data_IF_437372572299
#
_entry.id   IF_437372572299
#
_cell.length_a   1.000
_cell.length_b   1.000
_cell.length_c   1.000
_cell.angle_alpha   90.00
_cell.angle_beta   90.00
_cell.angle_gamma   90.00
#
_symmetry.space_group_name_H-M   'P 1'
#
loop_
_entity.id
_entity.type
_entity.pdbx_description
1 polymer ?
#
# COMPACT_ATOMS: atom_id res chain seq x y z
N UNK A 1 22.71 -2.76 -8.36
CA UNK A 1 21.34 -3.51 -8.18
C UNK A 1 20.27 -2.98 -9.01
N UNK A 2 19.75 -4.21 -9.86
CA UNK A 2 18.93 -3.41 -11.09
C UNK A 2 17.97 -2.55 -10.52
N UNK A 3 17.73 -0.73 -11.31
CA UNK A 3 16.93 0.22 -10.94
C UNK A 3 15.20 0.06 -10.26
N UNK A 4 15.25 -0.89 -11.41
CA UNK A 4 13.47 -0.99 -11.33
C UNK A 4 13.07 -2.17 -10.02
N UNK A 5 14.13 -2.50 -9.44
CA UNK A 5 13.76 -3.36 -7.84
C UNK A 5 13.84 -2.83 -6.84
N UNK A 6 14.02 -1.16 -6.79
CA UNK A 6 13.44 -0.50 -5.76
C UNK A 6 12.05 0.51 -5.65
N UNK A 7 11.58 0.63 -6.63
CA UNK A 7 10.09 1.10 -6.85
C UNK A 7 9.44 -0.49 -6.43
N UNK A 8 9.37 -1.80 -6.97
CA UNK A 8 9.14 -2.70 -6.67
C UNK A 8 8.69 -2.94 -5.31
N UNK A 9 10.05 -2.58 -4.65
CA UNK A 9 10.30 -3.28 -3.30
C UNK A 9 8.88 -2.59 -2.55
N UNK A 10 9.13 -1.00 -2.77
CA UNK A 10 8.71 0.05 -2.28
C UNK A 10 7.27 0.01 -2.48
N UNK A 11 6.91 0.00 -3.60
CA UNK A 11 5.28 -0.36 -3.97
C UNK A 11 4.55 -1.63 -3.53
N UNK A 12 5.35 -2.53 -3.08
CA UNK A 12 4.76 -3.68 -2.28
C UNK A 12 4.70 -3.74 -0.68
N UNK A 13 5.60 -2.83 -0.31
CA UNK A 13 5.66 -2.43 0.95
C UNK A 13 3.98 -1.59 1.05
N UNK A 14 3.71 -0.47 0.10
CA UNK A 14 2.73 0.07 0.14
C UNK A 14 1.74 -0.69 -0.08
N UNK A 15 1.66 -1.58 -0.69
CA UNK A 15 0.34 -2.01 -0.74
C UNK A 15 0.24 -2.86 0.37
N UNK A 16 1.11 -3.59 1.17
CA UNK A 16 0.68 -4.17 2.69
C UNK A 16 0.51 -3.22 3.40
N UNK A 17 0.80 -2.06 3.76
CA UNK A 17 0.54 -1.15 4.79
C UNK A 17 -1.04 -0.63 4.36
N UNK A 18 -1.19 -0.30 3.00
CA UNK A 18 -2.62 0.06 2.46
C UNK A 18 -3.46 -1.29 3.04
N UNK A 19 -3.48 -2.20 2.88
CA UNK A 19 -4.33 -3.30 3.24
C UNK A 19 -4.69 -3.53 4.77
N UNK A 20 -3.35 -3.22 5.56
CA UNK A 20 -3.47 -3.26 6.82
C UNK A 20 -4.97 -1.86 6.96
N UNK A 21 -4.59 -0.86 6.73
CA UNK A 21 -4.89 0.39 6.98
C UNK A 21 -6.22 0.55 6.50
N UNK A 22 -6.68 -0.42 5.29
CA UNK A 22 -8.48 -0.38 5.03
C UNK A 22 -9.07 -1.40 5.85
N UNK A 23 -8.13 -2.32 6.57
CA UNK A 23 -9.43 -3.52 7.19
C UNK A 23 -9.29 -3.40 8.35
N UNK A 24 -7.85 -2.21 9.08
CA UNK A 24 -8.34 -1.36 10.54
C UNK A 24 -9.07 -0.76 10.20
N UNK A 25 -9.55 0.23 9.24
CA UNK A 25 -10.90 0.95 8.90
C UNK A 25 -11.94 0.39 8.77
N UNK A 26 -12.13 -0.51 8.80
CA UNK A 26 -13.14 -1.54 8.48
C UNK A 26 -13.67 -2.10 10.12
N UNK A 27 -12.62 -1.79 11.33
CA UNK A 27 -13.08 -2.81 12.19
C UNK A 27 -12.61 -3.90 11.93
N UNK A 28 -12.09 -4.67 11.16
CA UNK A 28 -11.92 -6.37 11.16
C UNK A 28 -10.58 -6.75 10.89
N UNK A 29 -9.22 -6.30 11.52
CA UNK A 29 -8.30 -6.33 12.51
C UNK A 29 -7.67 -5.02 12.81
N UNK A 30 -6.77 -5.40 14.11
CA UNK A 30 -6.35 -4.44 14.86
C UNK A 30 -6.99 -4.40 15.84
N UNK A 31 -6.52 -4.06 17.11
CA UNK A 31 -7.01 -3.05 18.59
C UNK A 31 -7.95 -2.54 18.13
N UNK A 32 -9.06 -1.81 19.19
CA UNK A 32 -10.26 -1.59 19.28
C UNK A 32 -9.92 0.12 19.53
N UNK A 33 -8.88 -0.05 20.42
CA UNK A 33 -8.24 1.07 20.88
C UNK A 33 -7.68 2.10 20.50
N UNK A 34 -6.97 1.24 18.87
CA UNK A 34 -6.27 2.40 17.23
C UNK A 34 -7.02 3.53 16.90
N UNK A 35 -6.28 4.62 16.46
CA UNK A 35 -7.09 5.45 15.94
C UNK A 35 -7.85 5.24 14.62
N UNK A 36 -7.17 4.48 14.06
CA UNK A 36 -7.48 3.76 12.89
C UNK A 36 -8.95 2.92 13.10
N UNK A 37 -9.28 2.24 13.90
CA UNK A 37 -10.51 0.56 13.94
C UNK A 37 -11.83 1.86 13.93
N UNK A 38 -12.46 1.24 12.68
CA UNK A 38 -13.82 1.54 12.91
C UNK A 38 -13.71 3.20 11.93
N UNK A 39 -12.58 3.79 11.50
CA UNK A 39 -12.90 4.92 10.92
C UNK A 39 -12.84 4.82 9.51
N UNK A 40 -13.62 5.96 8.90
CA UNK A 40 -13.55 5.39 7.20
C UNK A 40 -12.77 6.35 6.28
N UNK A 41 -11.87 7.46 6.75
CA UNK A 41 -10.92 7.95 6.48
C UNK A 41 -9.90 6.97 6.51
N UNK A 42 -9.62 6.27 7.19
CA UNK A 42 -8.49 4.80 7.13
C UNK A 42 -8.86 4.31 5.80
N UNK A 43 -9.66 3.89 5.73
CA UNK A 43 -10.48 3.05 4.55
C UNK A 43 -10.09 3.67 3.75
N UNK A 44 -10.65 4.86 3.26
CA UNK A 44 -10.31 5.50 2.29
C UNK A 44 -8.66 5.61 2.04
N UNK A 45 -7.80 6.25 2.74
CA UNK A 45 -6.34 6.19 2.53
C UNK A 45 -5.71 5.00 2.40
N UNK A 46 -5.66 3.66 3.05
CA UNK A 46 -5.66 2.69 2.82
C UNK A 46 -5.57 2.11 1.51
N UNK A 47 -6.90 2.56 0.33
CA UNK A 47 -7.58 2.24 -0.50
C UNK A 47 -6.25 3.39 -1.64
N UNK A 48 -6.10 4.66 -1.60
CA UNK A 48 -5.51 5.14 -2.19
C UNK A 48 -4.14 4.81 -2.01
N UNK A 49 -3.42 4.13 -1.17
CA UNK A 49 -1.81 3.81 -0.94
C UNK A 49 -1.87 2.28 -1.67
N UNK A 50 -3.13 1.53 -1.78
CA UNK A 50 -2.99 0.57 -2.51
C UNK A 50 -2.79 1.21 -4.04
N UNK A 51 -3.47 1.42 -4.52
CA UNK A 51 -3.33 2.40 -6.19
C UNK A 51 -2.14 2.78 -5.86
N UNK A 52 -1.46 4.12 -5.07
CA UNK A 52 0.04 4.54 -5.23
C UNK A 52 0.54 3.02 -5.33
N UNK A 53 0.98 2.05 -4.50
CA UNK A 53 1.95 0.97 -4.37
C UNK A 53 1.96 0.69 -5.56
N UNK A 54 0.45 0.50 -6.53
CA UNK A 54 0.42 -0.88 -7.43
C UNK A 54 1.08 0.10 -8.61
N UNK A 55 0.80 1.22 -8.73
CA UNK A 55 1.57 2.37 -9.59
C UNK A 55 2.76 2.38 -9.52
N UNK A 56 3.26 2.58 -8.56
CA UNK A 56 5.13 2.41 -8.28
C UNK A 56 5.66 1.24 -8.68
N UNK A 57 4.75 -0.14 -7.96
CA UNK A 57 5.29 -1.42 -8.82
C UNK A 57 5.46 -1.20 -9.95
N UNK A 58 4.40 -0.93 -11.04
CA UNK A 58 4.37 -1.00 -12.13
C UNK A 58 5.43 -0.17 -12.65
N UNK A 59 5.33 0.84 -12.63
CA UNK A 59 6.19 2.05 -12.70
C UNK A 59 8.19 1.37 -12.31
N UNK A 60 8.48 0.33 -11.94
CA UNK A 60 9.78 -0.10 -11.63
C UNK A 60 9.50 -1.72 -12.31
N UNK A 61 8.80 -2.05 -12.83
CA UNK A 61 8.38 -3.42 -13.65
C UNK A 61 9.06 -2.59 -15.01
N UNK A 62 8.01 -1.53 -15.20
CA UNK A 62 8.48 -0.74 -16.73
C UNK A 62 10.05 -0.41 -16.64
N UNK A 63 10.69 0.23 -15.80
CA UNK A 63 12.26 0.21 -15.68
C UNK A 63 12.75 -1.03 -16.07
N UNK A 64 12.73 -1.71 -15.45
CA UNK A 64 13.10 -2.96 -15.43
C UNK A 64 13.04 -3.92 -16.48
N UNK A 65 12.36 -3.14 -17.45
CA UNK A 65 12.12 -3.77 -18.73
C UNK A 65 12.19 -3.08 -19.50
N UNK A 66 12.99 -1.70 -20.08
CA UNK A 66 13.87 -1.09 -20.95
C UNK A 66 15.19 -0.91 -20.59
N UNK A 67 15.28 -1.88 -19.11
CA UNK A 67 17.38 -1.57 -19.08
C UNK A 67 17.50 -3.14 -19.55
#
# INVERSE_FOLDING_TARGET
MRLGRLPIIAGMIMIFFGMVFQFQGRGQIGPESSFMYYNKDWISYGIIIIISGIAVSGFGVFISRYR
#
